data_IF_516860934076
#
_entry.id   IF_516860934076
#
_cell.length_a   1.000
_cell.length_b   1.000
_cell.length_c   1.000
_cell.angle_alpha   90.00
_cell.angle_beta   90.00
_cell.angle_gamma   90.00
#
_symmetry.space_group_name_H-M   'P 1'
#
loop_
_entity.id
_entity.type
_entity.pdbx_description
1 polymer ?
#
# COMPACT_ATOMS: atom_id res chain seq x y z
N UNK A 1 10.48 -55.85 5.03
CA UNK A 1 9.47 -55.60 6.12
C UNK A 1 10.37 -53.98 6.85
N UNK A 2 9.37 -53.18 6.28
CA UNK A 2 9.34 -52.29 6.95
C UNK A 2 8.29 -51.25 6.48
N UNK A 3 7.35 -51.36 7.33
CA UNK A 3 5.54 -50.09 6.98
C UNK A 3 5.67 -48.91 7.44
N UNK A 4 6.28 -47.77 6.62
CA UNK A 4 6.08 -46.69 6.89
C UNK A 4 4.84 -45.92 6.59
N UNK A 5 3.74 -45.68 7.59
CA UNK A 5 2.23 -45.10 7.78
C UNK A 5 2.95 -43.99 7.42
N UNK A 6 1.53 -43.80 6.30
CA UNK A 6 1.02 -42.24 5.85
C UNK A 6 0.25 -41.59 6.78
N UNK A 7 1.07 -40.05 7.73
CA UNK A 7 0.00 -39.64 8.60
C UNK A 7 -1.03 -38.93 7.29
N UNK A 8 -2.03 -38.80 7.62
CA UNK A 8 -2.98 -38.22 7.04
C UNK A 8 -3.50 -36.14 7.24
N UNK A 9 -3.03 -35.59 6.21
CA UNK A 9 -3.38 -34.30 6.21
C UNK A 9 -4.47 -33.58 7.00
N UNK A 10 -4.05 -32.41 7.56
CA UNK A 10 -5.59 -32.02 7.98
C UNK A 10 -6.53 -31.61 6.76
N UNK A 11 -7.98 -31.80 6.64
CA UNK A 11 -8.78 -31.60 5.66
C UNK A 11 -8.66 -30.34 5.62
N UNK A 12 -8.71 -29.65 3.86
CA UNK A 12 -8.94 -28.19 3.88
C UNK A 12 -10.16 -28.20 3.58
N UNK A 13 -10.54 -27.02 5.07
CA UNK A 13 -11.75 -26.39 5.10
C UNK A 13 -12.17 -26.34 3.54
N UNK A 14 -13.01 -26.15 2.25
CA UNK A 14 -13.11 -25.65 1.34
C UNK A 14 -14.01 -24.41 1.63
N UNK A 15 -13.58 -23.32 1.48
CA UNK A 15 -14.35 -22.03 1.59
C UNK A 15 -15.98 -22.19 1.05
N UNK A 16 -16.83 -22.24 1.84
CA UNK A 16 -18.15 -22.21 1.29
C UNK A 16 -18.28 -21.52 0.46
N UNK A 17 -18.57 -21.42 -0.64
CA UNK A 17 -18.99 -20.18 -1.98
C UNK A 17 -20.32 -20.05 -1.58
N UNK A 18 -20.05 -18.57 -1.44
CA UNK A 18 -21.27 -17.63 -0.59
C UNK A 18 -22.08 -17.71 -1.44
N UNK A 19 -23.43 -17.37 -1.26
CA UNK A 19 -24.77 -17.13 -2.41
C UNK A 19 -24.53 -15.26 -2.95
N UNK A 20 -23.39 -14.63 -2.09
CA UNK A 20 -23.09 -13.48 -2.72
C UNK A 20 -22.08 -12.92 -3.10
N UNK A 21 -21.08 -13.92 -3.28
CA UNK A 21 -20.22 -13.84 -3.93
C UNK A 21 -19.58 -13.56 -5.37
N UNK A 22 -19.44 -12.58 -6.39
CA UNK A 22 -19.21 -11.89 -7.36
C UNK A 22 -18.16 -11.82 -8.25
N UNK A 23 -18.45 -13.15 -9.01
CA UNK A 23 -16.59 -13.39 -9.68
C UNK A 23 -16.11 -12.34 -11.02
N UNK A 24 -15.17 -12.24 -10.48
CA UNK A 24 -14.52 -11.08 -11.42
C UNK A 24 -13.01 -11.70 -12.28
N UNK A 25 -13.03 -11.74 -13.61
CA UNK A 25 -12.15 -12.29 -13.92
C UNK A 25 -11.19 -11.18 -14.47
N UNK A 26 -9.46 -11.64 -13.72
CA UNK A 26 -8.90 -10.74 -13.54
C UNK A 26 -8.57 -10.17 -15.14
N UNK A 27 -8.62 -8.54 -15.69
CA UNK A 27 -7.95 -8.36 -17.00
C UNK A 27 -6.73 -8.71 -17.58
N UNK A 28 -6.74 -9.13 -18.67
CA UNK A 28 -6.12 -9.35 -19.24
C UNK A 28 -5.72 -10.98 -19.08
N UNK A 29 -6.72 -11.68 -18.53
CA UNK A 29 -6.23 -13.17 -18.31
C UNK A 29 -6.87 -14.05 -19.95
N UNK A 30 -6.23 -14.46 -20.97
CA UNK A 30 -6.35 -14.58 -21.90
C UNK A 30 -7.37 -16.11 -21.32
N UNK A 31 -7.97 -15.70 -22.52
CA UNK A 31 -9.36 -17.21 -22.78
C UNK A 31 -9.78 -17.83 -24.59
N UNK A 32 -8.95 -18.74 -23.97
CA UNK A 32 -8.43 -19.01 -25.58
C UNK A 32 -8.92 -20.32 -25.98
N UNK A 33 -9.54 -20.66 -26.91
CA UNK A 33 -9.87 -22.11 -27.55
C UNK A 33 -9.24 -22.96 -28.27
N UNK A 34 -8.41 -23.67 -27.65
CA UNK A 34 -7.65 -24.56 -28.09
C UNK A 34 -7.14 -25.49 -29.21
N UNK A 35 -8.62 -25.89 -29.08
CA UNK A 35 -9.14 -26.58 -30.24
C UNK A 35 -11.02 -26.53 -30.17
N UNK A 36 -11.66 -27.52 -30.78
CA UNK A 36 -13.50 -27.62 -31.12
C UNK A 36 -14.06 -27.47 -29.63
N UNK A 37 -13.24 -28.48 -28.59
CA UNK A 37 -13.93 -29.11 -27.72
C UNK A 37 -12.87 -28.62 -26.09
N UNK A 38 -11.71 -28.16 -26.63
CA UNK A 38 -11.05 -27.69 -24.95
C UNK A 38 -10.77 -25.78 -25.24
N UNK A 39 -11.21 -25.60 -23.81
CA UNK A 39 -11.07 -23.93 -23.76
C UNK A 39 -9.81 -23.64 -22.55
N UNK A 40 -9.11 -22.89 -23.05
CA UNK A 40 -8.12 -22.60 -21.71
C UNK A 40 -7.86 -21.24 -21.62
N UNK A 41 -7.84 -20.92 -19.83
CA UNK A 41 -8.22 -19.56 -19.25
C UNK A 41 -7.06 -19.47 -18.44
N UNK A 42 -6.21 -18.52 -18.91
CA UNK A 42 -4.63 -17.95 -18.30
C UNK A 42 -3.70 -19.04 -19.20
N UNK A 43 -2.71 -19.59 -18.08
CA UNK A 43 -1.70 -20.82 -18.34
C UNK A 43 -0.87 -20.14 -19.75
N UNK A 44 -0.80 -19.18 -20.44
CA UNK A 44 0.40 -18.80 -20.91
C UNK A 44 1.63 -18.48 -20.62
N UNK A 45 2.89 -18.68 -21.37
CA UNK A 45 4.31 -18.58 -20.35
C UNK A 45 4.58 -19.21 -19.33
N UNK A 46 3.44 -20.16 -18.79
CA UNK A 46 4.10 -21.20 -17.35
C UNK A 46 3.40 -20.63 -16.29
N UNK A 47 2.62 -18.97 -16.33
CA UNK A 47 1.86 -18.73 -15.35
C UNK A 47 0.63 -19.70 -15.09
N UNK A 48 0.14 -19.58 -14.12
CA UNK A 48 -0.69 -20.75 -13.36
C UNK A 48 -2.60 -20.51 -14.66
N UNK A 49 -2.95 -21.48 -14.80
CA UNK A 49 -4.25 -21.88 -15.39
C UNK A 49 -5.36 -22.23 -15.54
N UNK A 50 -6.31 -22.90 -16.10
CA UNK A 50 -7.29 -23.83 -16.52
C UNK A 50 -7.39 -23.94 -17.31
N UNK A 51 -7.59 -25.69 -17.52
CA UNK A 51 -7.63 -26.16 -19.32
C UNK A 51 -8.73 -26.90 -18.43
N UNK A 52 -9.71 -26.89 -19.47
CA UNK A 52 -11.30 -27.64 -19.55
C UNK A 52 -11.40 -28.05 -20.80
N UNK A 53 -11.59 -29.51 -21.04
CA UNK A 53 -11.66 -30.73 -21.61
C UNK A 53 -11.64 -31.93 -21.71
N UNK A 54 -11.91 -33.00 -22.99
CA UNK A 54 -12.81 -32.71 -24.01
C UNK A 54 -13.87 -32.14 -23.35
N UNK A 55 -14.67 -31.14 -24.04
CA UNK A 55 -16.65 -30.65 -24.11
C UNK A 55 -17.04 -30.83 -24.85
N UNK A 56 -18.69 -31.06 -24.55
CA UNK A 56 -19.42 -31.36 -26.07
C UNK A 56 -19.36 -30.41 -26.55
N UNK A 57 -19.73 -30.71 -28.58
CA UNK A 57 -19.49 -29.93 -28.99
C UNK A 57 -20.54 -28.96 -29.36
N UNK A 58 -19.88 -27.46 -29.19
CA UNK A 58 -20.12 -26.24 -29.41
C UNK A 58 -20.00 -25.80 -28.09
N UNK A 59 -20.15 -26.39 -27.01
CA UNK A 59 -19.94 -25.90 -25.53
C UNK A 59 -19.04 -25.11 -25.38
N UNK A 60 -17.61 -25.23 -26.05
CA UNK A 60 -16.24 -24.25 -25.94
C UNK A 60 -16.37 -22.75 -25.95
N UNK A 61 -17.09 -22.32 -27.34
CA UNK A 61 -17.39 -20.81 -27.08
C UNK A 61 -18.51 -20.82 -26.38
N UNK A 62 -19.27 -21.10 -25.66
CA UNK A 62 -20.09 -20.72 -24.68
C UNK A 62 -19.33 -20.57 -22.83
N UNK A 63 -18.86 -21.74 -23.21
CA UNK A 63 -17.86 -21.67 -21.56
C UNK A 63 -16.28 -20.23 -21.86
N UNK A 64 -16.36 -20.15 -22.79
CA UNK A 64 -15.20 -19.12 -23.10
C UNK A 64 -16.22 -17.80 -23.18
N UNK A 65 -17.47 -17.72 -23.88
CA UNK A 65 -18.21 -16.70 -23.40
C UNK A 65 -18.52 -16.25 -21.90
N UNK A 66 -18.81 -17.55 -21.11
CA UNK A 66 -19.40 -17.16 -19.77
C UNK A 66 -17.79 -16.70 -18.81
N UNK A 67 -17.10 -17.11 -19.34
CA UNK A 67 -15.53 -16.56 -18.42
C UNK A 67 -15.09 -15.39 -18.61
N UNK A 68 -15.37 -14.67 -20.40
CA UNK A 68 -15.52 -13.32 -20.43
C UNK A 68 -16.17 -12.75 -19.85
N UNK A 69 -17.63 -13.04 -19.28
CA UNK A 69 -18.94 -12.14 -18.92
C UNK A 69 -18.83 -12.00 -17.68
N UNK A 70 -17.41 -12.64 -16.78
CA UNK A 70 -17.00 -12.34 -15.36
C UNK A 70 -16.75 -11.54 -15.03
N UNK A 71 -17.60 -10.08 -15.03
CA UNK A 71 -16.56 -8.76 -14.96
C UNK A 71 -17.39 -8.48 -13.07
N UNK A 72 -17.90 -9.38 -12.61
CA UNK A 72 -17.72 -9.23 -11.10
C UNK A 72 -19.60 -8.28 -10.87
N UNK A 73 -20.26 -8.44 -12.01
CA UNK A 73 -21.69 -7.51 -11.57
C UNK A 73 -22.83 -8.05 -11.77
N UNK A 74 -22.49 -9.99 -11.80
CA UNK A 74 -23.20 -11.06 -11.60
C UNK A 74 -22.84 -12.12 -10.59
N UNK A 75 -23.71 -12.41 -9.43
CA UNK A 75 -23.56 -13.30 -8.23
C UNK A 75 -22.89 -14.64 -8.67
N UNK A 76 -22.08 -15.42 -8.43
CA UNK A 76 -21.87 -16.66 -8.46
C UNK A 76 -23.10 -17.74 -9.06
N UNK A 77 -24.14 -17.40 -8.03
CA UNK A 77 -25.33 -18.06 -8.55
C UNK A 77 -25.98 -17.56 -9.74
N UNK A 78 -26.01 -16.21 -10.00
CA UNK A 78 -26.73 -16.03 -11.28
C UNK A 78 -25.52 -16.19 -12.72
N UNK A 79 -24.29 -16.43 -12.03
CA UNK A 79 -23.71 -17.41 -13.36
C UNK A 79 -23.82 -18.52 -13.83
N UNK A 80 -23.99 -19.43 -12.73
CA UNK A 80 -24.19 -21.16 -12.78
C UNK A 80 -25.62 -20.76 -13.69
N UNK A 81 -26.70 -20.09 -12.82
CA UNK A 81 -28.05 -20.16 -13.31
C UNK A 81 -27.96 -19.52 -14.83
N UNK A 82 -27.36 -18.82 -15.23
CA UNK A 82 -26.77 -19.00 -17.02
C UNK A 82 -26.13 -19.83 -17.21
N UNK A 83 -25.43 -20.55 -16.94
CA UNK A 83 -24.45 -21.99 -17.54
C UNK A 83 -25.30 -22.57 -17.75
N UNK A 84 -26.62 -23.44 -17.01
CA UNK A 84 -27.44 -24.04 -17.41
C UNK A 84 -28.21 -23.84 -17.97
N UNK A 85 -28.73 -22.44 -18.24
CA UNK A 85 -29.58 -22.00 -19.36
C UNK A 85 -28.76 -22.02 -21.27
N UNK A 86 -27.34 -22.00 -20.47
CA UNK A 86 -26.39 -22.03 -22.15
C UNK A 86 -26.54 -23.90 -22.07
N UNK A 87 -26.93 -24.42 -21.23
CA UNK A 87 -26.74 -26.35 -21.84
C UNK A 87 -25.20 -26.60 -21.33
N UNK A 88 -24.68 -26.07 -20.05
CA UNK A 88 -23.35 -26.41 -19.65
C UNK A 88 -23.70 -27.18 -18.37
N UNK A 89 -23.24 -27.83 -18.19
CA UNK A 89 -23.22 -28.82 -16.35
C UNK A 89 -22.92 -27.66 -15.61
N UNK A 90 -23.18 -27.20 -14.41
CA UNK A 90 -23.10 -26.58 -13.40
C UNK A 90 -21.62 -26.83 -12.58
N UNK A 91 -21.35 -27.98 -12.51
CA UNK A 91 -20.00 -28.71 -11.89
C UNK A 91 -19.64 -28.49 -12.65
N UNK A 92 -19.02 -28.74 -13.74
CA UNK A 92 -17.98 -28.55 -14.73
C UNK A 92 -17.61 -27.00 -14.71
N UNK A 93 -18.55 -26.10 -14.49
CA UNK A 93 -18.58 -24.50 -14.44
C UNK A 93 -17.72 -24.04 -12.72
N UNK A 94 -18.89 -25.01 -11.76
CA UNK A 94 -18.58 -24.98 -10.61
C UNK A 94 -16.24 -25.12 -10.51
N UNK A 95 -16.23 -25.97 -10.82
CA UNK A 95 -15.00 -26.76 -10.73
C UNK A 95 -13.98 -25.92 -11.32
N UNK A 96 -14.41 -24.79 -12.71
CA UNK A 96 -13.63 -24.01 -13.59
C UNK A 96 -13.27 -22.60 -12.65
N UNK A 97 -14.41 -22.24 -11.70
CA UNK A 97 -14.11 -21.25 -11.25
C UNK A 97 -13.74 -21.31 -9.99
N UNK A 98 -13.67 -22.81 -9.35
CA UNK A 98 -12.74 -23.07 -8.08
C UNK A 98 -11.51 -22.97 -8.52
N UNK A 99 -10.59 -23.42 -10.01
CA UNK A 99 -9.39 -23.57 -10.30
C UNK A 99 -8.95 -22.06 -10.71
N UNK A 100 -10.00 -21.32 -11.11
CA UNK A 100 -9.66 -20.17 -11.70
C UNK A 100 -9.20 -19.37 -10.35
N UNK A 101 -9.86 -19.03 -9.39
CA UNK A 101 -9.83 -18.71 -7.94
C UNK A 101 -8.06 -19.42 -7.44
N UNK A 102 -8.19 -21.09 -7.29
CA UNK A 102 -7.02 -21.24 -6.96
C UNK A 102 -5.68 -21.16 -7.44
N UNK A 103 -5.65 -20.81 -8.79
CA UNK A 103 -5.06 -20.46 -9.74
C UNK A 103 -4.66 -18.51 -9.73
N UNK A 104 -5.36 -17.94 -8.71
CA UNK A 104 -5.40 -16.57 -8.46
C UNK A 104 -5.66 -16.06 -9.95
N UNK A 105 -6.76 -15.74 -11.05
CA UNK A 105 -7.08 -15.56 -11.94
C UNK A 105 -8.59 -15.03 -11.76
N UNK A 106 -9.46 -15.47 -10.98
CA UNK A 106 -10.28 -15.10 -10.36
C UNK A 106 -10.34 -14.50 -9.21
N UNK A 107 -11.16 -13.39 -8.60
CA UNK A 107 -11.54 -12.67 -7.45
C UNK A 107 -12.78 -12.36 -7.98
N UNK A 108 -13.39 -12.26 -5.91
CA UNK A 108 -14.69 -11.70 -5.71
C UNK A 108 -15.06 -10.59 -5.28
N UNK A 109 -15.75 -9.82 -6.03
CA UNK A 109 -16.14 -8.42 -5.72
C UNK A 109 -16.70 -8.04 -4.79
N UNK A 110 -16.87 -7.53 -3.50
CA UNK A 110 -17.99 -7.15 -2.21
C UNK A 110 -18.76 -6.43 -2.91
N UNK A 111 -20.06 -6.07 -2.50
CA UNK A 111 -20.77 -5.43 -2.98
C UNK A 111 -20.43 -4.53 -2.96
N UNK A 112 -19.56 -3.91 -1.66
CA UNK A 112 -19.34 -2.46 -1.33
C UNK A 112 -18.07 -2.31 -2.51
N UNK A 113 -17.36 -2.65 -3.43
CA UNK A 113 -16.44 -2.46 -4.01
C UNK A 113 -17.52 -1.93 -5.21
N UNK A 114 -17.87 -2.56 -5.93
CA UNK A 114 -19.63 -2.28 -6.76
C UNK A 114 -20.00 -1.28 -6.31
N UNK A 115 -21.13 -0.63 -5.38
CA UNK A 115 -20.82 0.67 -4.42
C UNK A 115 -19.83 2.12 -5.00
N UNK A 116 -18.73 1.74 -4.73
CA UNK A 116 -17.45 2.38 -4.47
C UNK A 116 -17.17 2.81 -5.96
N UNK A 117 -17.41 2.00 -6.92
CA UNK A 117 -17.09 2.18 -8.21
C UNK A 117 -18.13 3.34 -8.72
N UNK A 118 -17.41 4.05 -9.44
CA UNK A 118 -17.98 5.19 -10.40
C UNK A 118 -19.24 4.45 -10.83
N UNK A 119 -20.34 5.84 -11.41
CA UNK A 119 -21.60 5.08 -12.08
C UNK A 119 -21.22 5.63 -13.67
N UNK A 120 -19.94 6.28 -14.12
CA UNK A 120 -20.19 6.76 -15.06
C UNK A 120 -19.31 5.94 -15.76
N UNK A 121 -19.35 5.74 -17.24
CA UNK A 121 -18.72 4.35 -18.31
C UNK A 121 -17.43 4.95 -18.68
N UNK A 122 -17.14 6.26 -18.09
CA UNK A 122 -15.84 6.38 -18.68
C UNK A 122 -15.14 6.71 -17.02
N UNK A 123 -15.26 6.50 -16.59
CA UNK A 123 -14.77 6.12 -14.86
C UNK A 123 -14.21 4.75 -14.35
N UNK A 124 -15.59 4.39 -14.77
CA UNK A 124 -15.56 2.55 -14.82
C UNK A 124 -14.36 1.82 -15.43
N UNK A 125 -14.01 2.41 -17.00
CA UNK A 125 -13.11 1.69 -17.48
C UNK A 125 -11.67 2.33 -17.09
N UNK A 126 -11.44 3.69 -16.61
CA UNK A 126 -10.20 3.93 -15.76
C UNK A 126 -9.72 3.37 -14.93
N UNK A 127 -11.01 2.33 -13.91
CA UNK A 127 -10.75 1.74 -13.26
C UNK A 127 -10.95 0.38 -12.78
N UNK A 128 -10.88 0.31 -14.13
CA UNK A 128 -11.12 -1.24 -14.13
C UNK A 128 -10.08 -2.44 -13.84
N UNK A 129 -9.26 -1.96 -14.32
CA UNK A 129 -7.75 -2.43 -13.81
C UNK A 129 -7.35 -2.95 -12.55
N UNK A 130 -8.12 -1.18 -12.03
CA UNK A 130 -7.62 -0.85 -10.34
C UNK A 130 -8.15 -1.96 -9.60
N UNK A 131 -9.67 -1.82 -9.44
CA UNK A 131 -10.34 -2.53 -9.35
C UNK A 131 -9.94 -4.02 -8.99
N UNK A 132 -9.83 -4.66 -10.33
CA UNK A 132 -9.08 -6.13 -9.97
C UNK A 132 -8.00 -6.13 -9.09
N UNK A 133 -6.78 -5.34 -9.35
CA UNK A 133 -5.48 -5.08 -8.95
C UNK A 133 -5.79 -5.02 -6.83
N UNK A 134 -6.68 -3.98 -6.70
CA UNK A 134 -7.28 -4.25 -5.48
C UNK A 134 -7.61 -4.88 -4.88
N UNK A 135 -8.81 -6.00 -5.49
CA UNK A 135 -9.05 -6.77 -5.08
C UNK A 135 -8.26 -8.04 -4.90
N UNK A 136 -7.43 -8.34 -5.99
CA UNK A 136 -6.02 -9.48 -6.19
C UNK A 136 -5.20 -9.24 -5.32
N UNK A 137 -4.80 -8.28 -4.43
CA UNK A 137 -4.23 -8.14 -3.38
C UNK A 137 -4.40 -7.42 -1.96
N UNK A 138 -5.82 -7.01 -2.13
CA UNK A 138 -6.30 -6.53 -0.72
C UNK A 138 -7.53 -7.48 -0.16
N UNK A 139 -7.86 -8.92 -1.19
CA UNK A 139 -9.43 -9.71 -1.18
C UNK A 139 -10.80 -8.40 -0.97
N UNK A 140 -11.69 -8.66 -0.94
CA UNK A 140 -12.92 -8.32 -0.99
C UNK A 140 -13.17 -7.11 -0.44
N UNK A 141 -13.83 -6.09 -0.65
CA UNK A 141 -13.56 -5.01 -0.04
C UNK A 141 -12.96 -3.90 -0.29
N UNK A 142 -11.78 -4.65 -0.95
CA UNK A 142 -10.52 -3.72 -0.76
C UNK A 142 -10.40 -2.28 -1.70
N UNK A 143 -11.15 -2.60 -2.82
CA UNK A 143 -11.69 -1.15 -3.28
C UNK A 143 -12.29 -0.01 -2.87
N UNK A 144 -12.84 -0.75 -2.18
CA UNK A 144 -14.38 0.25 -1.41
C UNK A 144 -13.21 0.91 0.14
N UNK A 145 -12.46 0.11 0.62
CA UNK A 145 -11.77 0.70 1.30
C UNK A 145 -10.45 1.60 1.26
N UNK A 146 -9.94 1.60 -0.25
CA UNK A 146 -9.49 2.91 -0.84
C UNK A 146 -9.77 3.42 -1.22
N UNK A 147 -11.39 3.61 -1.63
CA UNK A 147 -12.38 4.81 -2.47
C UNK A 147 -12.66 5.38 -0.77
N UNK A 148 -12.53 5.21 0.32
CA UNK A 148 -13.13 5.66 1.65
C UNK A 148 -11.81 6.54 2.56
N UNK A 149 -10.67 5.72 1.98
CA UNK A 149 -9.20 6.52 2.86
C UNK A 149 -9.12 7.90 2.27
N UNK A 150 -8.16 8.53 3.31
CA UNK A 150 -7.57 9.97 3.02
C UNK A 150 -6.26 9.86 3.32
N UNK A 151 -5.25 10.21 2.64
CA UNK A 151 -4.16 9.80 2.74
C UNK A 151 -3.38 11.31 1.98
N UNK A 152 -2.63 12.06 2.86
CA UNK A 152 -1.88 13.36 3.34
C UNK A 152 -0.47 13.07 3.00
N UNK A 153 -0.16 14.25 1.56
CA UNK A 153 1.40 13.89 1.08
C UNK A 153 2.26 15.21 1.45
N UNK A 154 2.85 15.20 2.78
CA UNK A 154 3.16 16.34 3.19
C UNK A 154 5.14 16.70 2.31
N UNK A 155 4.71 17.55 1.81
CA UNK A 155 5.78 17.87 0.74
C UNK A 155 5.86 17.84 -0.39
N UNK A 156 5.36 18.72 -1.96
CA UNK A 156 4.95 18.61 -2.91
C UNK A 156 6.64 18.23 -3.66
N UNK A 157 7.16 17.73 -3.55
CA UNK A 157 8.58 16.97 -3.60
C UNK A 157 8.68 16.32 -5.37
N UNK A 158 9.69 15.69 -5.18
CA UNK A 158 9.58 15.39 -6.43
C UNK A 158 9.93 13.87 -6.44
N UNK A 159 9.32 13.17 -5.28
CA UNK A 159 8.70 12.06 -4.92
C UNK A 159 7.05 12.44 -4.20
N UNK A 160 6.76 13.02 -3.77
CA UNK A 160 5.49 13.64 -3.12
C UNK A 160 4.39 13.34 -4.34
N UNK A 161 4.96 14.39 -4.91
CA UNK A 161 3.45 14.27 -6.39
C UNK A 161 3.39 13.46 -6.99
N UNK A 162 4.24 13.07 -7.90
CA UNK A 162 4.03 11.60 -8.19
C UNK A 162 3.57 10.13 -7.72
N UNK A 163 4.04 10.44 -6.29
CA UNK A 163 2.87 9.45 -5.30
C UNK A 163 1.49 9.92 -5.14
N UNK A 164 1.28 11.39 -5.17
CA UNK A 164 0.09 11.95 -4.56
C UNK A 164 -0.78 11.50 -5.84
N UNK A 165 -0.32 11.22 -7.32
CA UNK A 165 -0.72 11.10 -8.65
C UNK A 165 -0.83 9.63 -8.54
N UNK A 166 0.00 8.32 -8.37
CA UNK A 166 -0.37 7.13 -7.87
C UNK A 166 -1.33 6.68 -7.28
N UNK A 167 -1.59 7.39 -6.16
CA UNK A 167 -2.38 6.94 -4.47
C UNK A 167 -3.78 7.39 -5.68
N UNK A 168 -4.10 8.75 -6.15
CA UNK A 168 -5.64 8.69 -6.91
C UNK A 168 -5.53 8.01 -8.08
N UNK A 169 -4.44 7.43 -8.93
CA UNK A 169 -4.55 6.83 -9.61
C UNK A 169 -5.07 4.77 -9.04
N UNK A 170 -4.31 4.46 -8.27
CA UNK A 170 -4.52 3.22 -7.37
C UNK A 170 -5.84 3.46 -6.89
N UNK A 171 -6.95 4.04 -6.81
CA UNK A 171 -8.42 4.30 -6.33
C UNK A 171 -8.42 5.17 -4.95
N UNK A 172 -7.17 5.23 -4.20
CA UNK A 172 -7.46 6.72 -3.05
C UNK A 172 -8.33 7.45 -3.17
N UNK A 173 -9.54 7.41 -2.51
CA UNK A 173 -10.53 8.41 -2.21
C UNK A 173 -10.11 9.96 -2.05
N UNK A 174 -9.13 10.00 -1.34
CA UNK A 174 -9.09 11.38 -1.10
C UNK A 174 -7.39 11.38 -0.98
N UNK A 175 -7.10 12.40 -1.68
CA UNK A 175 -5.53 12.58 -2.04
C UNK A 175 -4.96 13.89 -1.42
N UNK A 176 -4.55 14.41 -0.11
CA UNK A 176 -4.16 15.72 -0.15
C UNK A 176 -2.68 16.28 -0.07
N UNK A 177 -2.30 17.23 -0.73
CA UNK A 177 -0.43 17.50 -0.53
C UNK A 177 -1.06 18.95 -0.16
N UNK A 178 0.09 18.69 1.45
CA UNK A 178 0.33 19.67 2.15
C UNK A 178 1.53 20.07 1.67
N UNK A 179 1.56 21.49 1.17
CA UNK A 179 3.12 22.60 1.26
C UNK A 179 2.80 23.96 1.34
N UNK A 180 4.01 24.41 1.50
CA UNK A 180 3.80 26.16 1.78
C UNK A 180 4.80 26.73 0.82
N UNK A 181 5.79 26.14 0.32
CA UNK A 181 6.33 26.66 -1.02
C UNK A 181 5.60 27.47 -2.12
N UNK A 182 6.33 28.08 -2.89
CA UNK A 182 6.62 27.60 -4.61
C UNK A 182 7.19 26.87 -5.43
N UNK A 183 6.57 26.44 -6.42
CA UNK A 183 7.69 25.85 -7.11
C UNK A 183 9.16 26.28 -7.81
N UNK A 184 9.70 25.53 -7.60
CA UNK A 184 11.03 26.06 -8.77
C UNK A 184 11.82 25.38 -9.55
N UNK A 185 12.60 25.77 -10.57
CA UNK A 185 12.78 24.67 -11.82
C UNK A 185 13.21 22.96 -11.55
N UNK A 186 13.89 23.08 -10.64
CA UNK A 186 14.66 21.95 -9.18
C UNK A 186 13.51 21.32 -9.29
N UNK A 187 12.28 21.17 -9.43
CA UNK A 187 10.60 20.63 -8.83
C UNK A 187 10.28 19.91 -10.12
N UNK A 188 10.86 19.58 -11.24
CA UNK A 188 10.31 19.20 -12.57
C UNK A 188 10.72 17.60 -12.57
N UNK A 189 9.44 16.84 -12.17
CA UNK A 189 9.54 15.57 -12.26
C UNK A 189 8.41 15.08 -13.22
N UNK A 190 8.15 13.68 -13.95
CA UNK A 190 7.03 13.36 -14.76
C UNK A 190 6.07 12.86 -13.69
N UNK A 191 4.87 13.04 -14.14
CA UNK A 191 3.86 13.02 -13.21
C UNK A 191 3.53 14.13 -11.99
N UNK A 192 4.25 15.13 -11.75
CA UNK A 192 4.37 15.82 -10.87
C UNK A 192 4.73 17.28 -11.65
N UNK A 193 4.66 18.48 -10.72
CA UNK A 193 5.31 19.45 -11.00
C UNK A 193 6.09 19.37 -12.71
N UNK A 194 5.46 20.36 -13.21
CA UNK A 194 6.29 20.32 -14.71
C UNK A 194 7.26 21.99 -14.65
N UNK A 195 8.08 22.36 -15.80
CA UNK A 195 8.64 23.67 -15.95
C UNK A 195 7.45 25.04 -15.76
N UNK A 196 6.12 24.83 -16.44
CA UNK A 196 5.01 25.87 -16.62
C UNK A 196 4.46 25.96 -15.34
N UNK A 197 4.69 25.24 -13.97
CA UNK A 197 4.30 25.46 -12.70
C UNK A 197 5.33 26.32 -12.03
N UNK A 198 6.62 26.86 -12.35
CA UNK A 198 7.15 27.73 -11.59
C UNK A 198 6.94 28.80 -10.97
N UNK A 199 7.12 29.39 -10.00
CA UNK A 199 6.34 30.23 -9.19
C UNK A 199 4.95 30.08 -8.73
N UNK A 200 4.62 29.22 -9.22
CA UNK A 200 3.37 29.03 -8.43
C UNK A 200 3.12 28.63 -7.20
N UNK A 201 2.25 28.20 -6.53
CA UNK A 201 1.67 27.86 -5.04
C UNK A 201 2.17 26.33 -5.66
N UNK A 202 2.49 25.43 -4.59
CA UNK A 202 3.21 24.11 -5.16
C UNK A 202 1.77 22.99 -4.72
N UNK A 203 1.34 23.43 -3.80
CA UNK A 203 -0.16 22.92 -3.42
C UNK A 203 -1.11 22.80 -4.53
N UNK A 204 -1.34 24.23 -5.48
CA UNK A 204 -2.50 24.09 -6.18
C UNK A 204 -1.67 23.70 -7.58
N UNK A 205 -0.13 23.43 -7.82
CA UNK A 205 0.37 22.72 -8.87
C UNK A 205 0.55 21.30 -8.82
N UNK A 206 0.63 21.33 -7.87
CA UNK A 206 0.49 19.89 -7.29
C UNK A 206 -0.96 19.11 -7.30
N UNK A 207 -2.23 19.93 -7.20
CA UNK A 207 -3.35 19.69 -6.94
C UNK A 207 -3.54 19.49 -8.78
N UNK A 208 -3.34 20.45 -9.63
CA UNK A 208 -3.34 20.07 -10.94
C UNK A 208 -2.84 18.94 -11.71
N UNK A 209 -1.54 18.95 -11.26
CA UNK A 209 -0.71 17.62 -11.53
C UNK A 209 -1.52 15.89 -11.09
N UNK A 210 -2.19 15.79 -10.32
CA UNK A 210 -2.84 15.18 -9.53
C UNK A 210 -4.41 14.58 -10.63
N UNK A 211 -4.71 15.94 -10.54
CA UNK A 211 -6.72 16.29 -11.11
C UNK A 211 -6.12 15.74 -12.87
N UNK A 212 -4.92 16.02 -13.66
CA UNK A 212 -4.98 15.66 -14.65
C UNK A 212 -4.80 14.07 -15.01
N UNK A 213 -4.70 12.94 -14.01
CA UNK A 213 -4.51 11.79 -13.91
C UNK A 213 -5.75 11.60 -13.89
N UNK A 214 -6.27 12.31 -12.53
CA UNK A 214 -7.57 11.38 -12.04
C UNK A 214 -8.56 12.28 -11.56
N UNK A 215 -9.13 13.14 -12.71
CA UNK A 215 -9.94 14.06 -12.57
C UNK A 215 -11.19 14.20 -11.14
N UNK A 216 -11.36 13.23 -10.82
CA UNK A 216 -12.55 12.35 -10.25
C UNK A 216 -12.18 12.48 -8.42
N UNK A 217 -10.70 12.38 -7.81
CA UNK A 217 -10.55 12.44 -7.13
C UNK A 217 -10.51 13.58 -6.00
N UNK A 218 -10.83 13.45 -4.58
CA UNK A 218 -10.72 14.55 -3.90
C UNK A 218 -9.80 14.84 -3.61
N UNK A 219 -9.86 16.08 -3.47
CA UNK A 219 -8.01 16.59 -3.16
C UNK A 219 -8.24 17.84 -2.51
N UNK A 220 -9.19 18.12 -1.26
CA UNK A 220 -9.55 19.14 -0.37
C UNK A 220 -8.46 18.38 0.59
N UNK A 221 -8.04 19.54 1.43
CA UNK A 221 -7.81 19.42 2.61
C UNK A 221 -8.98 18.67 3.49
N UNK A 222 -8.32 17.59 4.76
CA UNK A 222 -8.84 17.42 5.66
C UNK A 222 -9.39 18.42 6.30
N UNK A 223 -10.82 17.75 7.11
CA UNK A 223 -11.65 19.01 8.38
C UNK A 223 -10.57 19.29 9.35
N UNK A 224 -10.39 20.29 9.65
CA UNK A 224 -9.52 20.49 11.14
C UNK A 224 -10.25 19.59 12.04
N UNK A 225 -9.11 19.17 12.78
CA UNK A 225 -9.41 17.68 13.42
C UNK A 225 -9.39 15.90 13.33
N UNK A 226 -9.41 16.23 12.02
CA UNK A 226 -9.82 15.06 11.69
C UNK A 226 -8.32 14.33 10.95
N UNK A 227 -7.95 13.04 11.74
CA UNK A 227 -6.67 12.49 11.21
C UNK A 227 -6.41 12.03 9.60
N UNK A 228 -5.46 12.23 9.02
CA UNK A 228 -5.53 11.09 7.81
C UNK A 228 -5.61 9.46 8.11
N UNK A 229 -5.87 8.55 6.84
CA UNK A 229 -5.81 7.34 7.67
C UNK A 229 -4.62 7.01 7.35
N UNK A 230 -3.52 7.80 6.43
CA UNK A 230 -1.92 7.55 6.27
C UNK A 230 -1.17 9.13 6.21
N UNK A 231 -0.38 9.83 6.88
CA UNK A 231 0.45 10.93 6.49
C UNK A 231 1.69 10.33 5.58
N UNK A 232 2.00 10.60 4.37
CA UNK A 232 3.37 10.58 3.73
C UNK A 232 4.21 11.70 3.89
N UNK A 233 5.61 11.38 4.55
CA UNK A 233 6.52 12.92 4.70
C UNK A 233 6.94 12.67 3.75
N UNK A 234 7.34 13.58 2.28
CA UNK A 234 8.09 13.36 1.91
C UNK A 234 9.49 14.25 1.63
N UNK A 235 9.45 15.42 2.05
CA UNK A 235 10.50 16.20 2.50
C UNK A 235 12.00 15.54 2.85
N UNK A 236 12.56 16.06 2.43
CA UNK A 236 14.39 15.52 2.88
C UNK A 236 14.85 15.25 4.23
N UNK A 237 14.93 14.01 5.06
CA UNK A 237 14.69 14.44 6.27
C UNK A 237 13.74 14.72 7.29
N UNK A 238 12.38 14.84 6.79
CA UNK A 238 11.42 14.88 7.11
C UNK A 238 11.11 14.18 8.65
N UNK A 239 11.46 13.13 8.49
CA UNK A 239 11.90 12.12 9.31
C UNK A 239 12.67 12.38 11.04
N UNK A 240 13.09 13.17 10.92
CA UNK A 240 14.14 13.77 12.11
C UNK A 240 13.09 15.04 12.52
N UNK A 241 12.17 15.62 12.34
CA UNK A 241 11.03 16.63 12.58
C UNK A 241 10.34 15.55 13.36
N UNK A 242 9.67 15.81 14.63
CA UNK A 242 8.50 15.14 15.35
C UNK A 242 7.58 16.29 15.11
N UNK A 243 7.75 17.38 15.07
CA UNK A 243 6.49 18.46 14.76
C UNK A 243 5.81 18.41 13.97
N UNK A 244 5.63 17.98 13.04
CA UNK A 244 4.77 17.36 12.10
C UNK A 244 3.56 16.39 12.48
N UNK A 245 4.27 15.35 13.21
CA UNK A 245 3.67 14.39 13.89
C UNK A 245 3.26 14.10 15.49
N UNK A 246 3.29 15.75 15.95
CA UNK A 246 3.03 16.14 17.16
C UNK A 246 1.62 16.50 17.26
N UNK A 247 0.61 16.67 16.50
CA UNK A 247 -0.52 17.19 16.54
C UNK A 247 -1.33 15.99 15.65
N UNK A 248 -0.44 14.88 14.83
CA UNK A 248 -1.31 13.88 13.54
C UNK A 248 -0.83 12.79 14.15
N UNK A 249 -1.65 12.10 15.69
CA UNK A 249 -1.06 10.66 16.51
C UNK A 249 -1.55 9.49 15.41
N UNK A 250 -1.67 9.85 13.81
CA UNK A 250 -1.93 8.99 13.40
C UNK A 250 -0.53 7.93 12.33
N UNK A 251 -1.22 6.92 11.99
CA UNK A 251 -0.56 5.80 10.92
C UNK A 251 0.64 7.33 10.09
N UNK A 252 2.07 6.78 9.83
CA UNK A 252 2.61 7.67 9.12
C UNK A 252 4.06 6.90 8.22
N UNK A 253 3.89 7.24 7.23
CA UNK A 253 5.35 6.85 6.07
C UNK A 253 6.51 8.16 5.94
N UNK A 254 7.87 7.65 6.12
CA UNK A 254 8.81 8.81 5.20
C UNK A 254 9.06 8.10 3.58
N UNK A 255 8.92 8.78 2.67
CA UNK A 255 9.00 8.57 1.48
C UNK A 255 9.72 9.24 0.77
N UNK A 256 11.18 9.67 0.99
CA UNK A 256 12.13 10.66 0.60
C UNK A 256 12.86 10.37 -0.48
N UNK A 257 14.11 10.86 -0.88
CA UNK A 257 15.64 11.10 -1.33
C UNK A 257 16.11 11.96 -0.60
N UNK A 258 17.35 10.80 -0.15
CA UNK A 258 18.80 11.51 0.99
C UNK A 258 19.83 11.46 0.11
N UNK A 259 20.36 12.63 -0.93
CA UNK A 259 21.71 12.55 -1.65
C UNK A 259 21.05 11.69 -2.73
N UNK A 260 21.38 10.67 -3.50
CA UNK A 260 21.13 9.40 -4.17
C UNK A 260 20.84 8.45 -3.29
N UNK A 261 20.25 8.46 -2.28
CA UNK A 261 19.32 7.23 -2.05
C UNK A 261 17.91 7.62 -1.77
N UNK A 262 17.01 6.38 -2.37
CA UNK A 262 15.73 6.70 -2.21
C UNK A 262 15.59 5.49 -1.06
N UNK A 263 14.71 6.69 -0.16
CA UNK A 263 14.18 5.70 0.96
C UNK A 263 12.80 5.87 1.55
N UNK A 264 12.35 4.65 1.44
CA UNK A 264 11.02 4.04 2.12
C UNK A 264 10.37 3.59 3.41
N UNK A 265 10.22 4.43 4.31
CA UNK A 265 10.09 4.27 5.77
C UNK A 265 11.04 4.85 6.59
N UNK A 266 10.74 4.34 8.03
CA UNK A 266 9.81 3.62 8.59
C UNK A 266 8.16 3.94 8.49
N UNK A 267 7.67 2.94 8.22
CA UNK A 267 5.96 3.15 8.11
C UNK A 267 5.50 3.05 10.06
N UNK A 268 4.94 3.83 10.32
CA UNK A 268 4.70 4.35 11.65
C UNK A 268 3.37 4.16 12.19
N UNK A 269 2.73 2.83 12.87
CA UNK A 269 1.22 2.90 13.52
C UNK A 269 1.61 3.14 15.03
N UNK A 270 1.43 4.32 15.46
CA UNK A 270 1.68 5.02 16.90
C UNK A 270 1.25 3.37 17.93
N UNK A 271 2.21 3.36 19.04
CA UNK A 271 1.85 2.31 19.83
C UNK A 271 2.18 1.09 19.63
N UNK A 272 2.12 1.01 18.29
CA UNK A 272 2.49 -0.67 17.50
C UNK A 272 3.54 -1.29 16.99
N UNK A 273 3.90 -0.32 16.01
CA UNK A 273 5.66 -0.35 15.44
C UNK A 273 6.73 0.55 16.07
N UNK A 274 7.89 0.64 15.52
CA UNK A 274 8.69 1.27 16.06
C UNK A 274 8.63 2.67 15.48
N UNK A 275 8.82 3.68 16.63
CA UNK A 275 8.35 5.21 15.91
C UNK A 275 9.74 5.75 15.14
N UNK A 276 9.77 7.24 14.91
CA UNK A 276 10.63 7.85 14.29
C UNK A 276 11.92 8.26 15.61
N UNK A 277 11.00 8.63 16.83
CA UNK A 277 12.37 8.28 17.61
C UNK A 277 12.80 7.15 18.14
N UNK A 278 12.70 6.09 17.73
CA UNK A 278 13.82 4.46 17.69
C UNK A 278 14.78 4.46 16.88
N UNK A 279 14.27 5.10 15.21
CA UNK A 279 15.09 5.16 14.29
C UNK A 279 15.94 6.36 15.24
N UNK A 280 15.64 7.61 15.64
CA UNK A 280 17.26 8.27 16.49
C UNK A 280 17.83 7.68 16.85
N UNK A 281 17.10 6.89 17.66
CA UNK A 281 17.94 6.21 19.20
C UNK A 281 18.87 5.18 18.54
N UNK A 282 18.26 4.66 17.69
CA UNK A 282 19.34 3.45 17.48
C UNK A 282 20.31 3.93 16.26
N UNK A 283 20.54 5.12 15.64
CA UNK A 283 21.31 5.74 14.86
C UNK A 283 22.52 6.79 15.99
N UNK A 284 22.18 7.05 17.68
CA UNK A 284 22.66 7.44 17.89
C UNK A 284 23.29 6.46 18.73
N UNK A 285 23.19 5.31 19.23
CA UNK A 285 23.62 4.08 19.67
C UNK A 285 24.76 3.85 18.65
N UNK A 286 25.13 3.65 17.36
CA UNK A 286 25.62 3.49 16.43
C UNK A 286 26.60 4.90 16.21
N UNK A 287 25.96 5.80 16.17
CA UNK A 287 26.75 7.09 16.54
C UNK A 287 26.42 8.13 17.34
N UNK A 288 27.51 8.30 18.12
CA UNK A 288 26.89 9.11 19.38
C UNK A 288 26.61 10.95 19.15
N UNK A 289 27.28 11.31 17.56
CA UNK A 289 27.35 12.60 17.27
C UNK A 289 26.39 12.68 17.17
N UNK A 290 25.39 11.78 16.07
CA UNK A 290 24.14 12.02 15.41
C UNK A 290 23.27 12.82 15.88
N UNK A 291 22.78 13.05 17.18
CA UNK A 291 21.75 14.26 17.69
C UNK A 291 22.15 15.32 17.15
N UNK A 292 23.47 15.77 16.97
CA UNK A 292 24.29 17.47 16.47
C UNK A 292 23.93 17.07 15.30
N UNK A 293 24.35 16.12 14.51
CA UNK A 293 23.88 16.09 12.69
C UNK A 293 22.87 16.06 12.22
N UNK A 294 21.75 15.75 13.00
CA UNK A 294 20.30 15.25 12.89
C UNK A 294 19.77 16.57 12.81
N UNK A 295 20.20 17.41 13.85
CA UNK A 295 19.79 18.63 14.04
C UNK A 295 20.54 19.56 12.56
N UNK A 296 21.74 19.69 12.34
CA UNK A 296 22.16 20.62 11.07
C UNK A 296 21.13 20.06 9.79
N UNK A 297 20.75 18.67 9.66
CA UNK A 297 20.43 18.02 8.42
C UNK A 297 18.73 18.80 8.62
N UNK A 298 18.46 18.90 10.15
CA UNK A 298 17.05 19.54 9.70
C UNK A 298 16.50 21.17 9.34
N UNK A 299 17.54 21.72 9.47
CA UNK A 299 17.79 22.87 9.12
C UNK A 299 18.07 23.01 7.95
N UNK A 300 17.12 22.98 6.66
CA UNK A 300 17.62 22.85 5.48
C UNK A 300 18.74 24.03 4.81
N UNK A 301 20.24 23.57 4.59
CA UNK A 301 21.02 24.41 3.69
C UNK A 301 20.19 24.36 2.23
N UNK A 302 20.81 25.53 1.60
CA UNK A 302 20.46 25.57 -0.05
C UNK A 302 21.27 24.23 -0.67
N UNK A 303 21.01 23.48 -0.67
CA UNK A 303 21.51 22.03 -1.23
C UNK A 303 20.55 22.12 -1.98
N UNK A 304 21.23 21.50 -3.50
CA UNK A 304 20.52 21.54 -4.61
C UNK A 304 20.19 19.35 -4.29
N UNK A 305 18.49 19.93 -5.55
CA UNK A 305 17.42 18.42 -5.07
C UNK A 305 18.53 17.50 -5.63
N UNK A 306 18.24 16.43 -4.60
CA UNK A 306 19.03 15.12 -4.84
C UNK A 306 18.17 14.13 -5.90
N UNK A 307 18.87 12.98 -6.05
CA UNK A 307 18.42 12.35 -6.57
C UNK A 307 17.70 12.48 -8.30
N UNK A 308 18.49 11.42 -9.50
CA UNK A 308 17.75 11.60 -10.63
C UNK A 308 16.04 11.04 -11.21
N UNK A 309 15.55 11.64 -12.01
CA UNK A 309 14.71 10.93 -11.66
C UNK A 309 14.03 10.13 -11.81
N UNK A 310 14.73 9.08 -11.83
CA UNK A 310 14.37 7.55 -11.89
C UNK A 310 14.47 6.69 -10.43
N UNK A 311 15.62 7.36 -9.47
CA UNK A 311 15.33 7.21 -8.17
C UNK A 311 13.81 7.93 -7.86
N UNK A 312 13.70 9.24 -7.73
CA UNK A 312 12.41 9.72 -7.03
C UNK A 312 11.26 8.82 -7.58
N UNK A 313 11.45 8.32 -8.59
CA UNK A 313 9.96 7.47 -9.19
C UNK A 313 10.04 6.20 -8.73
N UNK A 314 11.40 5.33 -8.33
CA UNK A 314 10.72 4.33 -8.11
C UNK A 314 11.00 4.36 -6.23
N UNK A 315 10.91 5.56 -5.63
CA UNK A 315 10.45 5.72 -4.24
C UNK A 315 9.47 6.02 -4.43
N UNK A 316 8.83 6.56 -4.93
CA UNK A 316 7.20 6.73 -5.17
C UNK A 316 6.46 5.69 -5.72
N UNK A 317 6.73 4.69 -5.99
CA UNK A 317 6.33 3.85 -6.74
C UNK A 317 6.80 2.40 -5.55
N UNK A 318 7.57 2.73 -5.04
CA UNK A 318 8.49 1.52 -3.45
C UNK A 318 6.86 2.22 -2.60
N UNK A 319 7.13 3.49 -2.31
CA UNK A 319 5.93 3.94 -1.37
C UNK A 319 4.88 3.74 -1.39
N UNK A 320 4.14 3.94 -2.62
CA UNK A 320 2.95 3.40 -2.91
C UNK A 320 2.41 1.76 -2.67
N UNK A 321 3.56 1.16 -2.60
CA UNK A 321 3.10 -0.38 -2.47
C UNK A 321 2.97 -0.30 -0.76
N UNK A 322 3.49 0.05 -0.36
CA UNK A 322 3.83 0.21 1.30
C UNK A 322 2.69 0.90 1.64
N UNK A 323 2.10 2.05 1.02
CA UNK A 323 0.45 2.60 1.24
C UNK A 323 -0.44 1.35 1.41
N UNK A 324 -0.76 1.12 0.16
CA UNK A 324 -1.40 0.33 -0.45
C UNK A 324 -1.95 -1.01 0.34
N UNK A 325 -0.52 -1.48 0.78
CA UNK A 325 -0.62 -2.79 1.70
C UNK A 325 -1.13 -2.59 2.96
N UNK A 326 -0.93 -0.97 3.54
CA UNK A 326 -1.23 -0.25 4.69
C UNK A 326 -2.63 -0.44 4.70
N UNK A 327 -3.33 0.39 3.12
CA UNK A 327 -4.75 0.54 3.77
C UNK A 327 -5.54 -0.87 3.25
N UNK A 328 -4.99 -1.55 2.39
CA UNK A 328 -5.67 -2.83 1.89
C UNK A 328 -5.77 -3.96 3.36
N UNK A 329 -5.10 -3.57 3.92
CA UNK A 329 -4.78 -4.51 5.69
C UNK A 329 -4.55 -6.34 4.77
N UNK A 330 -4.80 -6.95 4.08
CA UNK A 330 -4.14 -8.26 3.13
C UNK A 330 -2.92 -8.16 4.08
N UNK A 331 -1.80 -7.54 3.78
CA UNK A 331 -0.30 -7.92 3.99
C UNK A 331 0.01 -6.89 4.98
N UNK A 332 1.61 -7.44 5.40
CA UNK A 332 1.80 -6.39 6.55
C UNK A 332 2.98 -5.86 5.46
N UNK A 333 2.82 -4.11 5.35
CA UNK A 333 4.01 -3.33 4.30
C UNK A 333 5.36 -4.04 4.96
N UNK A 334 6.48 -4.05 4.11
CA UNK A 334 7.56 -3.93 4.70
C UNK A 334 8.52 -3.20 5.20
N UNK A 335 7.90 -1.74 4.80
CA UNK A 335 8.54 -1.13 5.60
C UNK A 335 7.83 -0.39 7.49
N UNK A 336 7.45 -2.02 7.77
CA UNK A 336 6.91 -1.64 9.27
C UNK A 336 8.50 -1.66 9.82
N UNK A 337 8.73 -1.05 10.89
CA UNK A 337 10.17 -1.49 11.17
C UNK A 337 11.14 -1.36 10.67
N UNK A 338 11.08 -0.64 9.64
CA UNK A 338 12.39 -0.84 8.77
C UNK A 338 11.85 0.27 7.48
N UNK A 339 13.36 0.59 7.03
CA UNK A 339 13.20 1.33 5.94
C UNK A 339 13.65 0.61 4.90
N UNK A 340 13.06 0.79 3.60
CA UNK A 340 13.50 0.28 2.10
C UNK A 340 14.26 1.49 1.69
N UNK A 341 15.91 0.97 1.24
CA UNK A 341 16.65 1.79 0.75
C UNK A 341 16.82 1.01 -1.15
N UNK A 342 16.81 2.13 -1.79
CA UNK A 342 16.91 2.23 -2.91
C UNK A 342 18.35 3.28 -3.00
N UNK A 343 18.94 2.87 -4.55
CA UNK A 343 20.63 3.29 -4.82
C UNK A 343 20.29 2.66 -6.38
N UNK A 344 20.95 3.26 -7.05
CA UNK A 344 21.35 3.56 -8.48
C UNK A 344 22.32 2.99 -8.51
N UNK A 345 22.47 1.94 -9.58
CA UNK A 345 21.62 1.85 -11.14
C UNK A 345 20.64 0.91 -10.64
N UNK A 346 20.67 0.16 -9.85
CA UNK A 346 19.61 -1.30 -9.30
C UNK A 346 18.51 -0.54 -9.28
N UNK A 347 18.45 0.02 -8.56
CA UNK A 347 17.21 0.77 -7.78
C UNK A 347 16.07 -0.67 -7.18
N UNK A 348 17.36 -1.83 -6.63
CA UNK A 348 16.03 -2.35 -5.73
C UNK A 348 16.41 -1.94 -4.16
N UNK A 349 15.18 -2.29 -3.99
CA UNK A 349 15.06 -1.92 -2.47
C UNK A 349 15.42 -3.04 -1.21
N UNK A 350 16.59 -2.06 -1.19
CA UNK A 350 17.23 -3.10 0.33
C UNK A 350 16.85 -3.02 1.69
N UNK A 351 16.46 -3.95 2.94
CA UNK A 351 15.68 -3.49 3.67
C UNK A 351 16.84 -3.49 5.34
N UNK A 352 16.48 -2.17 5.49
CA UNK A 352 17.42 -1.74 6.82
C UNK A 352 16.11 -1.96 7.77
N UNK A 353 16.24 -2.79 8.80
CA UNK A 353 15.44 -2.93 10.12
C UNK A 353 15.89 -1.66 11.30
N UNK A 354 14.18 -1.32 11.99
CA UNK A 354 14.62 -0.57 13.00
C UNK A 354 13.61 -1.04 14.06
N UNK A 355 14.33 -2.00 14.65
CA UNK A 355 13.23 -2.47 15.83
C UNK A 355 13.43 -1.67 16.83
N UNK A 356 11.97 -1.40 17.79
CA UNK A 356 11.40 -0.78 18.76
C UNK A 356 12.57 -0.54 20.08
N UNK A 357 12.78 1.02 20.10
CA UNK A 357 14.21 1.25 20.60
C UNK A 357 13.88 0.97 22.61
N UNK A 358 14.51 0.41 23.39
CA UNK A 358 14.27 0.45 24.86
C UNK A 358 14.06 1.66 25.80
N UNK A 359 14.80 2.73 25.34
CA UNK A 359 14.95 3.75 25.70
C UNK A 359 13.88 4.94 25.35
N UNK A 360 13.00 4.18 24.14
CA UNK A 360 12.27 5.27 23.74
C UNK A 360 11.07 5.52 24.63
N UNK A 361 10.28 4.07 25.16
CA UNK A 361 8.80 4.49 25.80
C UNK A 361 7.79 4.55 25.00
N UNK A 362 7.97 4.14 23.78
CA UNK A 362 6.89 4.38 22.77
C UNK A 362 6.31 2.95 22.33
N UNK A 363 6.79 2.17 23.13
CA UNK A 363 5.82 0.66 23.38
C UNK A 363 5.69 0.49 24.84
N UNK A 364 4.02 0.24 24.82
CA UNK A 364 4.35 -0.63 26.37
C UNK A 364 5.13 -2.03 26.59
N UNK A 365 6.06 -1.52 27.84
CA UNK A 365 6.29 -3.09 28.49
C UNK A 365 7.98 -2.94 28.05
N UNK A 366 8.40 -2.27 26.81
CA UNK A 366 9.99 -1.89 26.83
C UNK A 366 10.25 -0.86 27.75
N UNK A 367 10.29 -0.85 28.91
CA UNK A 367 11.05 0.23 29.45
C UNK A 367 12.34 -0.38 30.06
N UNK A 368 13.16 0.20 30.71
CA UNK A 368 14.50 0.02 30.73
C UNK A 368 14.34 -1.16 32.14
N UNK A 369 14.89 -2.66 32.38
CA UNK A 369 14.48 -3.09 33.59
C UNK A 369 14.94 -2.08 34.59
N UNK A 370 14.21 -2.09 35.30
CA UNK A 370 14.72 -1.08 36.68
C UNK A 370 15.60 -1.60 37.08
N UNK A 371 17.11 -0.17 37.38
CA UNK A 371 17.76 -0.59 38.81
C UNK A 371 17.37 -0.67 40.07
N UNK A 372 17.95 -2.32 40.12
CA UNK A 372 17.59 -2.37 41.90
C UNK A 372 18.04 -0.90 43.07
N UNK A 373 17.57 -0.32 43.05
CA UNK A 373 17.87 0.40 44.45
C UNK A 373 19.16 1.32 44.68
N UNK A 374 18.67 2.70 44.68
CA UNK A 374 19.07 3.19 46.07
C UNK A 374 18.24 3.53 47.04
N UNK A 375 18.31 2.96 48.36
CA UNK A 375 17.52 2.99 49.53
C UNK A 375 18.13 4.43 50.05
N UNK A 376 17.25 5.15 50.39
CA UNK A 376 17.15 6.17 50.90
C UNK A 376 17.78 6.19 52.61
N UNK A 377 18.62 6.43 52.88
CA UNK A 377 19.73 6.14 53.55
C UNK A 377 18.82 7.45 54.70
N UNK A 378 17.60 7.25 55.83
CA UNK A 378 17.33 7.75 56.82
C UNK A 378 18.46 8.10 57.33
N UNK A 379 18.64 9.28 58.24
CA UNK A 379 19.13 9.19 59.70
C UNK A 379 20.97 9.71 59.57
N UNK A 380 21.18 11.26 60.16
CA UNK A 380 21.37 11.65 61.25
C UNK A 380 21.80 13.00 61.23
N UNK A 381 20.35 13.77 62.22
CA UNK A 381 20.97 14.78 62.67
C UNK A 381 21.88 14.97 63.34
N UNK A 382 22.85 16.50 63.54
CA UNK A 382 22.93 17.03 64.81
C UNK A 382 22.44 18.27 64.63
N UNK A 383 21.55 18.97 65.65
CA UNK A 383 22.27 19.35 67.09
C UNK A 383 22.58 21.17 67.24
N UNK A 384 21.56 21.45 67.64
CA UNK A 384 21.79 23.06 68.17
C UNK A 384 22.75 23.24 68.71
N UNK A 385 23.10 24.61 68.53
CA UNK A 385 24.16 25.60 69.71
C UNK A 385 24.09 26.91 68.47
N UNK A 386 23.12 27.89 69.14
CA UNK A 386 23.29 29.69 69.02
C UNK A 386 24.56 29.97 69.81
N UNK A 387 24.46 31.36 70.21
CA UNK A 387 24.26 32.41 69.78
C UNK A 387 25.24 32.65 68.96
#
# INVERSE_FOLDING_TARGET
MEHRAATAAPGATLPGVTDSDRPLLLPGTPVLRVDPVTVRVGGTDGDPGVQLGPLPAGAAGAVADLVRGLDGARTTRSVLAGAVAAELDPGVVEDLLTGLRAGGRLVDLASADLLATSATPAARSRTAAEVAAAVGAGGAGAWARRRTAAVVVDGATRVGVPLAALLAASGVGRVHVRDRGAAGAADTVVGGLCAADEGRPRTLAAADAVRRAVPEVDLRPLPAGTAPDLLVLTRPWAALDPVPVHGERGPHLVATVRGQVGVVGPLVVPGRTACLRCAQLHRTDADPGWPALAAQLHAPPDHAVGGGTALCLATALTALGQVLAHLDGSAAPAALEATLELRAPDLLPSRRRWPPHPACGCRPGTGPAGHPGSSRRAGARPGTLGP
#
